data_IF_985680226547
#
_entry.id   IF_985680226547
#
_cell.length_a   1.000
_cell.length_b   1.000
_cell.length_c   1.000
_cell.angle_alpha   90.00
_cell.angle_beta   90.00
_cell.angle_gamma   90.00
#
_symmetry.space_group_name_H-M   'P 1'
#
loop_
_entity.id
_entity.type
_entity.pdbx_description
1 polymer ?
#
# COMPACT_ATOMS: atom_id res chain seq x y z
N UNK A 1 41.07 12.81 2.14
CA UNK A 1 39.44 12.83 1.42
C UNK A 1 38.84 14.01 2.23
N UNK A 2 38.50 14.90 1.61
CA UNK A 2 37.62 15.95 2.35
C UNK A 2 36.83 15.84 2.95
N UNK A 3 36.14 15.79 4.44
CA UNK A 3 35.01 15.55 4.73
C UNK A 3 33.89 15.78 4.07
N UNK A 4 33.17 15.79 3.55
CA UNK A 4 32.22 16.72 3.30
C UNK A 4 31.33 17.17 4.05
N UNK A 5 30.92 18.94 3.99
CA UNK A 5 30.46 19.63 4.73
C UNK A 5 28.88 19.16 5.07
N UNK A 6 28.28 18.27 5.18
CA UNK A 6 27.14 17.60 5.09
C UNK A 6 27.02 16.34 6.42
N UNK A 7 28.20 15.51 6.23
CA UNK A 7 28.44 14.88 7.01
C UNK A 7 27.96 14.60 8.67
N UNK A 8 28.13 16.07 8.99
CA UNK A 8 27.57 16.33 10.31
C UNK A 8 26.39 16.58 10.71
N UNK A 9 25.25 17.02 9.65
CA UNK A 9 24.27 17.49 9.37
C UNK A 9 22.97 17.13 9.69
N UNK A 10 22.66 15.64 9.84
CA UNK A 10 21.66 15.12 9.69
C UNK A 10 22.22 13.66 10.27
N UNK A 11 20.78 12.73 10.29
CA UNK A 11 20.98 11.18 10.95
C UNK A 11 20.32 10.32 10.11
N UNK A 12 21.10 9.60 9.57
CA UNK A 12 19.71 8.31 8.50
C UNK A 12 19.51 7.63 10.01
N UNK A 13 18.21 7.39 9.01
CA UNK A 13 17.06 6.93 9.71
C UNK A 13 17.35 4.76 9.52
N UNK A 14 17.69 4.95 8.45
CA UNK A 14 18.39 3.66 7.90
C UNK A 14 19.15 3.61 6.86
N UNK A 15 19.98 2.63 6.42
CA UNK A 15 21.03 2.33 5.26
C UNK A 15 20.45 2.49 4.39
N UNK A 16 21.17 3.60 3.87
CA UNK A 16 20.82 3.62 2.53
C UNK A 16 20.46 2.81 1.50
N UNK A 17 19.93 2.76 0.90
CA UNK A 17 19.51 2.32 -0.58
C UNK A 17 19.91 2.18 -2.02
N UNK A 18 20.95 1.46 -2.32
CA UNK A 18 21.24 1.85 -4.12
C UNK A 18 20.56 0.82 -4.94
N UNK A 19 19.93 1.71 -6.12
CA UNK A 19 18.92 1.22 -7.21
C UNK A 19 19.34 1.70 -8.35
N UNK A 20 20.37 0.83 -9.28
CA UNK A 20 20.62 1.13 -10.22
C UNK A 20 19.74 1.72 -11.61
N UNK A 21 19.45 2.23 -12.41
CA UNK A 21 18.76 3.06 -12.88
C UNK A 21 18.07 2.31 -14.41
N UNK A 22 18.62 0.96 -14.53
CA UNK A 22 18.23 0.36 -15.17
C UNK A 22 19.16 -1.05 -14.83
N UNK A 23 18.91 -2.36 -15.93
CA UNK A 23 20.06 -3.38 -16.21
C UNK A 23 20.95 -3.15 -16.60
N UNK A 24 21.29 -1.99 -17.33
CA UNK A 24 22.01 -2.27 -18.08
C UNK A 24 23.24 -0.48 -18.29
N UNK A 25 22.61 0.02 -16.70
CA UNK A 25 22.36 1.49 -16.69
C UNK A 25 23.99 1.43 -16.02
N UNK A 26 24.73 2.38 -16.37
CA UNK A 26 25.89 2.29 -15.47
C UNK A 26 26.21 3.65 -13.77
N UNK A 27 24.94 4.71 -14.61
CA UNK A 27 24.07 5.04 -13.27
C UNK A 27 23.61 4.58 -12.33
N UNK A 28 23.63 4.91 -11.40
CA UNK A 28 22.44 4.74 -9.58
C UNK A 28 22.02 5.83 -8.69
N UNK A 29 20.70 5.67 -8.74
CA UNK A 29 19.68 6.07 -7.39
C UNK A 29 20.48 5.29 -6.21
N UNK A 30 20.83 6.41 -4.95
CA UNK A 30 21.25 6.30 -3.63
C UNK A 30 19.69 6.82 -2.72
N UNK A 31 18.68 6.40 -2.18
CA UNK A 31 17.81 6.71 -1.41
C UNK A 31 18.35 6.38 -0.20
N UNK A 32 17.87 7.71 0.61
CA UNK A 32 17.76 7.25 2.16
C UNK A 32 16.67 8.08 2.99
N UNK A 33 16.51 7.61 4.19
CA UNK A 33 15.90 8.38 5.24
C UNK A 33 16.60 8.77 6.21
N UNK A 34 16.05 10.07 6.35
CA UNK A 34 16.66 10.74 7.14
C UNK A 34 15.50 11.32 8.67
N UNK A 35 16.39 11.18 9.66
CA UNK A 35 15.40 11.47 11.18
C UNK A 35 15.52 12.88 10.98
N UNK A 36 14.32 13.80 11.42
CA UNK A 36 13.29 15.02 11.37
C UNK A 36 12.69 14.95 12.05
N UNK A 37 12.86 16.57 12.50
CA UNK A 37 11.70 17.23 13.04
C UNK A 37 10.15 17.34 12.49
N UNK A 38 8.94 17.18 12.87
CA UNK A 38 7.73 16.89 12.37
C UNK A 38 7.27 18.44 11.11
N UNK A 39 8.43 19.18 11.06
CA UNK A 39 8.42 20.17 10.46
C UNK A 39 8.92 20.20 9.14
N UNK A 40 10.00 19.54 8.71
CA UNK A 40 10.91 18.74 7.72
C UNK A 40 12.05 19.22 7.67
N UNK A 41 12.67 19.89 8.89
CA UNK A 41 13.34 21.66 8.47
C UNK A 41 14.74 20.62 8.13
N UNK A 42 15.18 19.38 8.52
CA UNK A 42 16.40 18.88 7.97
C UNK A 42 16.34 18.14 6.66
N UNK A 43 15.30 17.51 6.19
CA UNK A 43 15.06 17.43 4.89
C UNK A 43 14.94 18.65 4.42
N UNK A 44 14.29 19.67 4.83
CA UNK A 44 14.30 20.86 3.55
C UNK A 44 15.33 21.61 3.71
N UNK A 45 16.71 21.33 4.43
CA UNK A 45 17.89 21.87 4.30
C UNK A 45 19.02 20.98 3.35
N UNK A 46 18.70 19.42 3.28
CA UNK A 46 19.48 18.80 2.30
C UNK A 46 18.82 18.80 1.45
N UNK A 47 17.50 19.22 0.59
CA UNK A 47 16.70 19.16 -0.96
C UNK A 47 17.88 20.63 -1.42
N UNK A 48 17.90 20.46 -2.76
CA UNK A 48 18.71 20.81 -3.68
C UNK A 48 20.04 20.96 -3.31
N UNK A 49 21.18 20.55 -2.13
CA UNK A 49 22.60 20.53 -1.95
C UNK A 49 23.03 19.38 -2.46
N UNK A 50 23.91 19.39 -2.81
CA UNK A 50 24.98 18.75 -3.54
C UNK A 50 26.50 18.55 -2.66
N UNK A 51 27.03 16.90 -2.93
CA UNK A 51 28.02 16.31 -2.12
C UNK A 51 28.85 16.08 -3.37
N UNK A 52 30.20 16.24 -3.14
CA UNK A 52 31.04 15.55 -3.92
C UNK A 52 31.26 14.34 -3.64
N UNK A 53 31.08 13.13 -4.64
CA UNK A 53 31.17 11.86 -4.36
C UNK A 53 31.96 11.44 -5.48
N UNK A 54 33.60 11.02 -5.20
CA UNK A 54 34.15 10.71 -5.57
C UNK A 54 34.97 11.77 -6.72
N UNK A 55 34.84 11.78 -8.36
CA UNK A 55 34.85 12.63 -9.06
C UNK A 55 34.26 13.65 -9.34
N UNK A 56 32.77 13.35 -8.83
CA UNK A 56 31.29 13.20 -9.38
C UNK A 56 30.20 14.20 -8.12
N UNK A 57 29.88 15.21 -8.67
CA UNK A 57 29.21 15.91 -8.24
C UNK A 57 27.66 15.37 -8.23
N UNK A 58 26.69 15.04 -6.82
CA UNK A 58 25.96 14.24 -6.78
C UNK A 58 24.50 15.28 -6.03
N UNK A 59 23.85 15.34 -6.55
CA UNK A 59 22.45 16.36 -5.94
C UNK A 59 21.41 15.69 -4.81
N UNK A 60 21.26 16.28 -4.10
CA UNK A 60 20.12 15.52 -2.87
C UNK A 60 18.84 16.27 -3.94
N UNK A 61 17.69 15.34 -3.99
CA UNK A 61 16.70 15.90 -4.13
C UNK A 61 15.43 14.64 -3.33
N UNK A 62 14.32 15.85 -3.19
CA UNK A 62 13.26 15.20 -2.21
C UNK A 62 12.56 14.29 -3.42
N UNK A 63 12.59 13.01 -2.41
CA UNK A 63 12.10 12.12 -3.16
C UNK A 63 10.59 12.05 -3.28
N UNK A 64 9.83 11.63 -4.16
CA UNK A 64 8.72 12.03 -4.31
C UNK A 64 7.84 10.93 -3.64
N UNK A 65 7.56 11.94 -2.84
CA UNK A 65 6.44 10.96 -1.59
C UNK A 65 5.30 10.29 -2.27
N UNK A 66 5.53 9.13 -2.98
CA UNK A 66 4.73 7.79 -3.45
C UNK A 66 4.30 7.58 -1.78
N UNK A 67 3.40 8.36 -1.16
CA UNK A 67 2.35 7.75 -0.11
C UNK A 67 1.93 6.96 -0.74
N UNK A 68 1.96 5.55 -0.83
CA UNK A 68 1.18 4.90 -1.40
C UNK A 68 -0.54 4.85 -0.89
N UNK A 69 -0.99 4.58 -1.71
CA UNK A 69 -2.26 4.55 -0.94
C UNK A 69 -2.33 4.01 0.34
N UNK A 70 -3.18 4.56 1.20
CA UNK A 70 -3.07 4.01 3.15
C UNK A 70 -3.97 2.43 2.95
N UNK A 71 -3.22 1.63 3.69
CA UNK A 71 -3.99 0.30 4.09
C UNK A 71 -4.16 0.95 5.61
N UNK A 72 -5.83 1.11 5.70
CA UNK A 72 -6.20 0.97 6.85
C UNK A 72 -6.19 -0.12 7.55
N UNK A 73 -5.19 0.87 9.05
CA UNK A 73 -5.32 -0.36 10.03
C UNK A 73 -6.64 -1.21 11.03
N UNK A 74 -7.55 -0.13 10.71
CA UNK A 74 -8.93 -0.65 11.54
C UNK A 74 -9.63 -1.19 10.85
N UNK A 75 -9.66 -1.28 9.02
CA UNK A 75 -10.66 -2.55 8.38
C UNK A 75 -9.53 -2.91 7.50
N UNK A 76 -8.24 -2.60 7.42
CA UNK A 76 -7.66 -3.43 6.66
C UNK A 76 -7.84 -3.44 5.12
N UNK A 77 -8.22 -2.20 4.34
CA UNK A 77 -9.26 -1.85 3.36
C UNK A 77 -8.30 -0.67 2.30
N UNK A 78 -7.63 -0.85 1.17
CA UNK A 78 -6.84 0.12 0.72
C UNK A 78 -7.70 1.67 0.52
N UNK A 79 -7.34 2.49 0.68
CA UNK A 79 -8.26 4.21 0.01
C UNK A 79 -8.12 4.89 0.68
N UNK A 80 -7.99 4.83 2.45
CA UNK A 80 -8.16 5.83 3.12
C UNK A 80 -7.30 5.52 4.40
N UNK A 81 -6.65 6.48 5.06
CA UNK A 81 -6.22 6.29 6.68
C UNK A 81 -7.11 5.80 7.83
N UNK A 82 -6.29 5.53 8.65
CA UNK A 82 -7.10 4.64 10.00
C UNK A 82 -8.13 5.91 10.39
N UNK A 83 -7.28 7.20 10.20
CA UNK A 83 -7.73 8.55 10.96
C UNK A 83 -9.51 8.65 9.89
N UNK A 84 -9.53 8.36 8.40
CA UNK A 84 -10.57 8.64 7.50
C UNK A 84 -11.31 7.38 7.53
N UNK A 85 -11.18 6.36 9.02
CA UNK A 85 -12.44 5.18 8.31
C UNK A 85 -13.52 4.98 9.28
N UNK A 86 -14.32 5.05 8.78
CA UNK A 86 -16.01 5.39 9.12
C UNK A 86 -16.24 3.96 10.02
N UNK A 87 -15.41 2.30 9.86
CA UNK A 87 -15.22 1.87 10.08
C UNK A 87 -15.56 1.08 12.06
N UNK A 88 -17.02 0.75 12.53
CA UNK A 88 -17.13 0.70 13.70
C UNK A 88 -16.37 0.49 14.35
N UNK A 89 -15.94 -0.99 13.97
CA UNK A 89 -14.97 -1.53 14.83
C UNK A 89 -13.82 -2.06 14.04
N UNK A 90 -12.65 -2.38 14.73
CA UNK A 90 -11.46 -2.67 14.15
C UNK A 90 -12.04 -4.26 13.59
N UNK A 91 -11.06 -4.70 12.47
CA UNK A 91 -11.24 -5.68 11.50
C UNK A 91 -9.94 -6.60 11.91
N UNK A 92 -9.95 -8.04 11.82
CA UNK A 92 -9.09 -8.96 12.76
C UNK A 92 -8.16 -8.81 11.17
N UNK A 93 -7.18 -8.74 10.49
CA UNK A 93 -6.28 -9.11 9.80
C UNK A 93 -6.38 -10.65 8.91
N UNK A 94 -6.34 -11.27 9.83
CA UNK A 94 -6.52 -12.94 9.53
C UNK A 94 -7.50 -13.29 8.96
N UNK A 95 -8.96 -12.97 9.66
CA UNK A 95 -10.17 -13.64 9.55
C UNK A 95 -11.47 -12.35 8.73
N UNK A 96 -10.69 -10.99 8.97
CA UNK A 96 -11.87 -9.97 8.61
C UNK A 96 -12.52 -9.95 9.85
N UNK A 97 -13.13 -10.84 10.63
CA UNK A 97 -14.04 -10.82 11.85
C UNK A 97 -14.10 -9.68 12.47
N UNK A 98 -14.73 -8.94 13.57
CA UNK A 98 -14.82 -7.75 14.13
C UNK A 98 -14.28 -7.91 15.49
N UNK A 99 -12.88 -7.82 15.20
CA UNK A 99 -12.06 -8.34 16.63
C UNK A 99 -10.88 -7.33 16.10
N UNK A 100 -9.99 -7.44 17.03
CA UNK A 100 -8.52 -6.95 17.07
C UNK A 100 -7.74 -8.69 16.35
N UNK A 101 -6.04 -8.50 15.71
CA UNK A 101 -5.38 -9.49 15.60
C UNK A 101 -5.60 -10.14 17.19
N UNK A 102 -4.82 -9.37 18.37
CA UNK A 102 -4.69 -9.44 19.47
C UNK A 102 -5.94 -10.85 20.07
N UNK A 103 -7.40 -10.29 19.93
CA UNK A 103 -7.98 -11.06 20.05
C UNK A 103 -8.84 -12.09 19.24
N UNK A 104 -7.79 -12.41 18.49
CA UNK A 104 -8.12 -13.68 17.30
C UNK A 104 -8.96 -14.71 17.80
N UNK A 105 -7.83 -15.76 18.46
CA UNK A 105 -7.75 -16.75 19.52
C UNK A 105 -9.19 -17.00 19.80
N UNK A 106 -9.55 -15.99 20.79
CA UNK A 106 -10.83 -15.43 21.55
C UNK A 106 -11.87 -15.64 20.83
N UNK A 107 -11.86 -14.83 20.00
CA UNK A 107 -13.37 -14.56 19.46
C UNK A 107 -13.57 -15.22 17.65
N UNK A 108 -12.56 -15.42 16.68
CA UNK A 108 -12.87 -15.97 15.92
C UNK A 108 -13.48 -17.62 15.83
N UNK A 109 -14.41 -17.65 14.96
CA UNK A 109 -15.23 -19.02 15.28
C UNK A 109 -14.54 -19.98 14.69
N UNK A 110 -13.56 -19.80 14.01
CA UNK A 110 -12.61 -20.55 13.33
C UNK A 110 -11.21 -21.52 14.34
N UNK A 111 -11.02 -20.44 15.10
CA UNK A 111 -9.75 -20.78 16.43
C UNK A 111 -10.22 -20.90 18.03
N UNK A 112 -11.27 -20.06 17.89
CA UNK A 112 -12.04 -20.47 19.34
C UNK A 112 -12.27 -22.01 20.09
N UNK A 113 -11.66 -22.71 20.84
CA UNK A 113 -11.96 -23.66 21.55
C UNK A 113 -13.45 -23.81 21.28
N UNK A 114 -14.38 -25.34 21.44
CA UNK A 114 -15.15 -25.35 20.85
C UNK A 114 -15.42 -26.98 22.21
N UNK A 115 -15.70 -26.92 23.52
CA UNK A 115 -15.96 -27.62 24.36
C UNK A 115 -17.22 -28.73 24.11
N UNK A 116 -18.28 -28.20 23.45
CA UNK A 116 -19.06 -28.70 23.49
C UNK A 116 -19.28 -29.05 22.03
N UNK A 117 -18.37 -29.15 20.88
CA UNK A 117 -18.29 -29.74 19.84
C UNK A 117 -18.06 -31.28 20.33
N UNK A 118 -18.18 -32.08 19.26
CA UNK A 118 -17.78 -33.62 19.04
C UNK A 118 -17.27 -34.02 17.51
N UNK A 119 -15.73 -34.11 17.73
CA UNK A 119 -15.51 -34.23 19.05
C UNK A 119 -14.78 -32.65 19.67
N UNK A 120 -14.62 -32.83 20.85
CA UNK A 120 -14.04 -31.36 21.61
C UNK A 120 -13.05 -30.66 20.63
N UNK A 121 -12.97 -29.15 20.69
CA UNK A 121 -12.36 -28.46 19.61
C UNK A 121 -11.21 -28.13 20.90
N UNK A 122 -10.38 -27.93 21.08
CA UNK A 122 -9.02 -27.42 21.74
C UNK A 122 -9.35 -25.81 21.14
N UNK A 123 -8.92 -24.69 22.10
CA UNK A 123 -8.18 -23.11 21.57
C UNK A 123 -6.94 -23.40 20.99
N UNK A 124 -6.97 -23.00 19.56
CA UNK A 124 -5.74 -22.84 19.05
C UNK A 124 -4.72 -21.99 20.02
N UNK A 125 -3.61 -23.01 20.35
CA UNK A 125 -2.27 -22.51 21.57
C UNK A 125 -1.94 -20.65 21.14
N UNK A 126 -2.05 -20.14 22.03
CA UNK A 126 -1.04 -18.61 22.10
C UNK A 126 -0.15 -18.79 21.23
N UNK A 127 -0.29 -18.24 20.11
CA UNK A 127 1.44 -18.43 18.84
C UNK A 127 1.29 -19.18 18.03
N UNK A 128 0.77 -20.19 18.33
CA UNK A 128 0.40 -21.01 17.14
C UNK A 128 -0.21 -20.68 15.75
N UNK A 129 0.33 -21.53 14.69
CA UNK A 129 -0.19 -20.72 13.67
C UNK A 129 -1.73 -21.19 13.39
N UNK A 130 -2.81 -20.18 12.71
CA UNK A 130 -4.53 -20.50 12.75
C UNK A 130 -4.94 -21.71 11.68
N UNK A 131 -5.53 -22.62 12.03
CA UNK A 131 -6.05 -24.01 11.60
C UNK A 131 -6.32 -23.67 9.98
N UNK A 132 -6.57 -22.38 9.96
CA UNK A 132 -7.12 -21.62 8.74
C UNK A 132 -6.49 -21.05 7.45
N UNK A 133 -6.44 -20.97 6.85
CA UNK A 133 -6.06 -19.83 5.49
C UNK A 133 -6.70 -18.81 5.95
N UNK A 134 -5.42 -17.34 6.62
CA UNK A 134 -6.00 -16.10 6.41
C UNK A 134 -6.62 -15.31 4.97
N UNK A 135 -7.76 -14.51 5.34
CA UNK A 135 -8.68 -14.03 4.46
C UNK A 135 -8.22 -12.57 4.25
N UNK A 136 -7.58 -12.03 3.25
CA UNK A 136 -8.04 -10.86 3.01
C UNK A 136 -9.05 -10.25 2.54
N UNK A 137 -9.33 -9.07 3.06
CA UNK A 137 -10.48 -8.06 3.24
C UNK A 137 -10.95 -7.73 1.73
N UNK A 138 -9.54 -7.68 1.12
CA UNK A 138 -9.28 -6.59 -0.46
C UNK A 138 -9.75 -7.66 -1.62
N UNK A 139 -8.56 -8.54 -1.97
CA UNK A 139 -9.13 -9.80 -2.71
C UNK A 139 -9.48 -10.92 -2.76
N UNK A 140 -10.00 -10.81 -1.29
CA UNK A 140 -10.88 -12.42 -0.84
C UNK A 140 -10.15 -13.57 -1.14
N UNK A 141 -9.05 -13.14 -0.86
CA UNK A 141 -7.87 -14.82 -0.85
C UNK A 141 -7.28 -15.10 0.03
N UNK A 142 -6.35 -16.31 0.21
CA UNK A 142 -6.46 -17.16 1.15
C UNK A 142 -4.91 -17.03 1.50
N UNK A 143 -4.61 -15.36 1.99
CA UNK A 143 -3.21 -15.00 2.56
C UNK A 143 -4.11 -13.43 3.70
N UNK A 144 -2.78 -13.26 4.41
CA UNK A 144 -2.67 -12.13 5.34
C UNK A 144 -2.53 -10.78 4.12
N UNK A 145 -2.96 -9.65 5.23
CA UNK A 145 -2.77 -8.16 4.29
C UNK A 145 -1.47 -8.14 3.98
N UNK A 146 -0.75 -8.55 4.70
CA UNK A 146 1.01 -8.55 4.29
C UNK A 146 1.83 -8.88 3.60
N UNK A 147 0.96 -10.02 2.41
CA UNK A 147 1.22 -10.89 1.91
C UNK A 147 1.68 -9.62 0.80
N UNK A 148 2.90 -9.76 0.12
CA UNK A 148 3.53 -9.38 -0.65
C UNK A 148 3.16 -9.64 -2.58
N UNK A 149 2.77 -11.07 -2.38
CA UNK A 149 1.72 -11.54 -3.93
C UNK A 149 0.97 -11.08 -4.21
N UNK A 150 -0.02 -10.45 -3.17
CA UNK A 150 -1.51 -9.76 -3.41
C UNK A 150 -1.37 -8.99 -3.87
N UNK A 151 -2.13 -9.18 -5.72
CA UNK A 151 -2.02 -7.63 -6.62
C UNK A 151 -2.39 -6.63 -5.94
N UNK A 152 -3.04 -6.14 -4.83
CA UNK A 152 -3.25 -5.14 -4.01
C UNK A 152 -2.10 -4.46 -3.66
N UNK A 153 -1.12 -5.36 -3.21
CA UNK A 153 0.31 -4.91 -2.46
C UNK A 153 0.89 -4.58 -3.63
N UNK A 154 0.81 -4.86 -4.52
CA UNK A 154 1.85 -5.08 -6.38
C UNK A 154 1.50 -3.93 -6.50
N UNK A 155 0.34 -3.10 -6.40
CA UNK A 155 -0.11 -2.03 -6.93
C UNK A 155 -0.62 -0.97 -5.93
N UNK A 156 0.21 -1.17 -4.60
CA UNK A 156 0.15 0.05 -3.64
C UNK A 156 -0.18 1.45 -3.97
N UNK A 157 0.72 1.48 -5.14
CA UNK A 157 1.14 2.94 -5.59
C UNK A 157 0.22 3.44 -6.46
N UNK A 158 -0.61 2.48 -6.87
CA UNK A 158 -1.57 2.98 -8.25
C UNK A 158 -2.93 3.24 -7.25
N UNK A 159 -2.91 4.67 -7.77
CA UNK A 159 -4.54 5.04 -7.04
C UNK A 159 -5.39 5.06 -7.90
N UNK A 160 -5.01 5.18 -9.32
CA UNK A 160 -6.46 4.63 -9.86
C UNK A 160 -7.27 3.39 -9.77
N UNK A 161 -6.04 2.32 -10.09
CA UNK A 161 -6.34 1.02 -9.98
C UNK A 161 -6.83 0.43 -9.10
N UNK A 162 -6.67 0.84 -7.81
CA UNK A 162 -6.95 0.76 -6.01
C UNK A 162 -8.30 1.57 -5.92
N UNK A 163 -8.96 2.77 -6.61
CA UNK A 163 -9.79 3.73 -6.78
C UNK A 163 -10.91 2.57 -7.22
N UNK A 164 -10.38 2.18 -8.61
CA UNK A 164 -11.59 1.04 -9.50
C UNK A 164 -11.50 -0.13 -8.75
N UNK A 165 -11.33 -0.87 -8.13
CA UNK A 165 -10.76 -2.37 -7.41
C UNK A 165 -11.47 -1.77 -6.03
N UNK A 166 -11.65 -0.62 -5.50
CA UNK A 166 -12.27 -0.91 -3.98
C UNK A 166 -13.68 -0.17 -4.30
N UNK A 167 -13.97 0.51 -4.89
CA UNK A 167 -15.52 0.87 -5.53
C UNK A 167 -16.44 -0.08 -4.84
N UNK A 168 -17.77 0.32 -4.39
CA UNK A 168 -18.77 -0.84 -4.45
C UNK A 168 -19.25 -0.75 -5.65
N UNK A 169 -20.12 -2.39 -5.41
CA UNK A 169 -20.33 -2.91 -6.97
C UNK A 169 -21.04 -1.89 -7.53
N UNK A 170 -21.57 -1.09 -6.53
CA UNK A 170 -23.21 0.03 -7.41
C UNK A 170 -22.38 1.17 -8.15
N UNK A 171 -20.79 1.48 -7.57
CA UNK A 171 -20.45 2.69 -8.58
C UNK A 171 -19.12 1.53 -9.55
N UNK A 172 -19.14 0.32 -9.60
CA UNK A 172 -18.34 -0.46 -10.77
C UNK A 172 -19.55 -0.22 -11.83
N UNK A 173 -20.54 -0.63 -11.66
CA UNK A 173 -21.62 -0.57 -12.86
C UNK A 173 -21.86 0.90 -13.39
N UNK A 174 -22.25 2.03 -12.25
CA UNK A 174 -22.62 3.14 -13.02
C UNK A 174 -21.04 3.57 -14.26
N UNK A 175 -19.57 3.22 -13.59
CA UNK A 175 -18.60 3.76 -14.71
C UNK A 175 -18.60 2.53 -15.49
N UNK A 176 -18.85 1.10 -15.96
CA UNK A 176 -18.89 0.85 -16.91
C UNK A 176 -19.92 1.30 -17.79
N UNK A 177 -21.30 1.53 -16.94
CA UNK A 177 -22.28 2.17 -18.02
C UNK A 177 -21.94 3.60 -19.02
N UNK A 178 -21.01 4.10 -18.29
CA UNK A 178 -20.52 5.49 -18.70
C UNK A 178 -20.06 5.87 -19.88
N UNK A 179 -18.72 4.47 -19.28
CA UNK A 179 -17.63 4.12 -20.41
C UNK A 179 -18.55 3.44 -21.68
N UNK A 180 -19.58 2.87 -21.76
CA UNK A 180 -19.74 1.97 -23.03
C UNK A 180 -20.78 2.96 -23.29
N UNK A 181 -21.81 4.07 -22.67
CA UNK A 181 -22.28 4.81 -23.36
C UNK A 181 -21.05 6.23 -24.32
N UNK A 182 -20.54 6.45 -23.32
CA UNK A 182 -18.76 7.27 -24.11
C UNK A 182 -18.78 6.78 -25.27
N UNK A 183 -18.65 5.54 -25.12
CA UNK A 183 -17.66 4.43 -26.27
C UNK A 183 -18.94 4.65 -27.62
N UNK A 184 -19.97 4.21 -27.32
CA UNK A 184 -21.62 4.25 -28.04
C UNK A 184 -21.36 5.38 -29.35
N UNK A 185 -21.53 6.92 -27.97
CA UNK A 185 -21.73 8.24 -28.59
C UNK A 185 -20.17 8.38 -29.69
N UNK A 186 -18.99 7.89 -29.51
CA UNK A 186 -17.88 8.60 -29.97
C UNK A 186 -18.54 7.64 -31.70
N UNK A 187 -18.57 6.33 -31.37
CA UNK A 187 -19.06 5.58 -32.42
C UNK A 187 -20.18 6.12 -33.43
N UNK A 188 -21.64 6.61 -33.09
CA UNK A 188 -22.12 7.75 -33.59
C UNK A 188 -21.55 8.60 -34.20
N UNK A 189 -21.13 9.77 -33.14
CA UNK A 189 -20.00 10.63 -33.93
C UNK A 189 -19.50 10.65 -35.43
N UNK A 190 -18.32 9.46 -35.14
CA UNK A 190 -17.62 9.03 -36.32
C UNK A 190 -18.64 8.76 -37.41
N UNK A 191 -19.90 7.99 -37.21
CA UNK A 191 -20.34 7.78 -38.55
C UNK A 191 -21.41 8.91 -38.67
N UNK A 192 -21.94 9.71 -38.51
CA UNK A 192 -22.68 11.09 -38.74
C UNK A 192 -21.62 11.51 -39.35
N UNK A 193 -20.33 12.16 -38.81
CA UNK A 193 -18.56 12.91 -40.14
C UNK A 193 -19.02 12.15 -41.15
N UNK A 194 -19.08 10.66 -41.06
CA UNK A 194 -19.07 9.84 -42.53
C UNK A 194 -19.79 9.47 -43.57
N UNK A 195 -20.98 10.21 -42.96
CA UNK A 195 -22.11 10.13 -43.71
C UNK A 195 -22.55 11.53 -44.90
N UNK A 196 -21.73 12.76 -44.25
CA UNK A 196 -21.80 13.83 -45.05
C UNK A 196 -20.70 14.41 -46.16
N UNK A 197 -20.18 13.28 -46.73
CA UNK A 197 -18.82 13.30 -47.80
C UNK A 197 -19.93 12.75 -49.45
#
# INVERSE_FOLDING_TARGET
MGKSHLAPSFTLANSPRVMHNSHHADTATVWFDVLDSQSGATAKRLINTSFQFSPSSCFVRAARSHSGVPLCQRCWCWGHSTCACCSQAPRCPQCAGPHTEAGHCQHASCCRGNPSAKPPQDLTPKGAPCPHAARYVNCKGDHSASDRRCPFWCHRFDQAWLAEKSAPSSLRKGFQEISQKTSQEECKGRRVLNCRR
#
